data_IF_213112443011
#
_entry.id   IF_213112443011
#
_cell.length_a   1.000
_cell.length_b   1.000
_cell.length_c   1.000
_cell.angle_alpha   90.00
_cell.angle_beta   90.00
_cell.angle_gamma   90.00
#
_symmetry.space_group_name_H-M   'P 1'
#
loop_
_entity.id
_entity.type
_entity.pdbx_description
1 polymer ?
#
# COMPACT_ATOMS: atom_id res chain seq x y z
N UNK A 1 0.74 -15.94 -20.49
CA UNK A 1 -0.44 -15.37 -19.72
C UNK A 1 0.44 -14.72 -18.42
N UNK A 2 0.12 -13.48 -18.79
CA UNK A 2 0.24 -12.36 -17.56
C UNK A 2 -0.61 -12.74 -15.90
N UNK A 3 -0.11 -13.47 -15.49
CA UNK A 3 -0.71 -13.31 -14.16
C UNK A 3 -1.44 -12.15 -13.30
N UNK A 4 -0.91 -10.92 -13.71
CA UNK A 4 -1.11 -10.01 -13.10
C UNK A 4 -2.67 -9.46 -13.21
N UNK A 5 -3.41 -9.76 -14.07
CA UNK A 5 -4.87 -9.81 -13.87
C UNK A 5 -5.85 -11.14 -13.10
N UNK A 6 -5.02 -11.49 -12.94
CA UNK A 6 -5.60 -12.62 -12.26
C UNK A 6 -5.68 -12.68 -10.73
N UNK A 7 -7.44 -12.34 -10.03
CA UNK A 7 -7.81 -11.91 -8.51
C UNK A 7 -6.83 -12.81 -7.56
N UNK A 8 -6.85 -13.99 -7.60
CA UNK A 8 -5.72 -14.77 -6.68
C UNK A 8 -4.22 -13.93 -6.57
N UNK A 9 -3.88 -13.89 -7.79
CA UNK A 9 -2.86 -13.42 -7.82
C UNK A 9 -2.27 -11.98 -7.15
N UNK A 10 -3.26 -10.86 -7.81
CA UNK A 10 -3.50 -9.66 -6.96
C UNK A 10 -3.37 -10.03 -5.53
N UNK A 11 -4.48 -10.73 -4.77
CA UNK A 11 -4.75 -10.74 -3.53
C UNK A 11 -3.44 -11.15 -2.46
N UNK A 12 -2.88 -12.32 -3.45
CA UNK A 12 -1.40 -12.47 -2.60
C UNK A 12 -0.54 -11.11 -2.45
N UNK A 13 -0.03 -10.53 -3.75
CA UNK A 13 0.65 -9.65 -4.10
C UNK A 13 0.14 -8.46 -2.98
N UNK A 14 -0.89 -8.27 -2.92
CA UNK A 14 -1.81 -7.07 -1.65
C UNK A 14 -1.20 -8.02 -0.59
N UNK A 15 -1.15 -9.16 0.04
CA UNK A 15 -0.98 -9.55 1.27
C UNK A 15 0.54 -9.61 1.57
N UNK A 16 1.35 -9.42 0.77
CA UNK A 16 3.00 -10.03 0.78
C UNK A 16 3.38 -8.24 0.67
N UNK A 17 3.07 -7.02 0.15
CA UNK A 17 3.08 -5.81 0.10
C UNK A 17 2.73 -5.18 1.34
N UNK A 18 1.66 -5.58 1.77
CA UNK A 18 1.26 -5.29 3.50
C UNK A 18 2.04 -5.66 4.61
N UNK A 19 2.72 -7.10 4.28
CA UNK A 19 3.68 -8.36 5.48
C UNK A 19 5.36 -7.22 4.97
N UNK A 20 5.67 -6.68 3.46
CA UNK A 20 6.55 -5.96 3.83
C UNK A 20 6.82 -4.95 4.23
N UNK A 21 5.87 -3.53 4.26
CA UNK A 21 5.58 -2.06 5.51
C UNK A 21 5.22 -2.47 6.92
N UNK A 22 4.76 -4.25 6.89
CA UNK A 22 4.61 -4.44 8.68
C UNK A 22 6.14 -4.73 8.97
N UNK A 23 7.14 -4.96 7.98
CA UNK A 23 8.39 -5.08 9.02
C UNK A 23 8.52 -3.63 8.92
N UNK A 24 8.77 -3.02 7.15
CA UNK A 24 9.26 -1.44 7.89
C UNK A 24 8.71 -0.96 8.84
N UNK A 25 7.55 -0.91 9.25
CA UNK A 25 7.07 0.00 10.24
C UNK A 25 7.65 -0.50 11.19
N UNK A 26 7.61 -1.78 11.76
CA UNK A 26 8.37 -2.46 13.03
C UNK A 26 9.57 -1.83 13.03
N UNK A 27 10.80 -1.84 11.90
CA UNK A 27 11.98 -1.71 11.90
C UNK A 27 12.20 -0.20 12.62
N UNK A 28 11.21 0.95 11.95
CA UNK A 28 11.51 2.02 11.99
C UNK A 28 10.43 2.75 13.46
N UNK A 29 9.73 1.72 14.10
CA UNK A 29 8.91 1.93 15.73
C UNK A 29 7.83 3.14 14.58
N UNK A 30 7.37 2.43 13.67
CA UNK A 30 6.09 3.86 12.79
C UNK A 30 5.50 2.86 12.77
N UNK A 31 4.47 1.77 13.79
CA UNK A 31 3.48 0.91 13.91
C UNK A 31 1.74 1.67 13.55
N UNK A 32 2.01 2.70 14.22
CA UNK A 32 0.93 3.47 14.38
C UNK A 32 0.15 4.23 12.79
N UNK A 33 1.17 3.78 12.14
CA UNK A 33 1.19 4.37 10.62
C UNK A 33 -0.11 3.04 9.80
N UNK A 34 0.38 1.94 10.07
CA UNK A 34 -1.02 0.84 9.84
C UNK A 34 -1.78 1.36 10.41
N UNK A 35 -2.14 1.46 11.18
CA UNK A 35 -3.65 1.92 12.00
C UNK A 35 -4.55 2.85 11.02
N UNK A 36 -3.75 4.00 10.18
CA UNK A 36 -4.26 4.80 9.59
C UNK A 36 -5.15 4.23 8.34
N UNK A 37 -4.49 2.84 7.80
CA UNK A 37 -5.18 2.32 6.45
C UNK A 37 -6.44 2.00 6.87
N UNK A 38 -7.06 1.91 6.09
CA UNK A 38 -8.68 1.09 5.69
C UNK A 38 -8.86 0.47 4.67
N UNK A 39 -8.68 0.30 3.52
CA UNK A 39 -8.39 -0.44 2.17
C UNK A 39 -6.59 -0.47 0.96
N UNK A 40 -6.50 -1.72 0.92
CA UNK A 40 -5.66 -1.59 -0.33
C UNK A 40 -6.45 -2.06 -1.84
N UNK A 41 -6.10 -1.61 -2.83
CA UNK A 41 -6.79 -2.13 -3.96
C UNK A 41 -5.60 -2.25 -4.64
N UNK A 42 -5.28 -3.29 -5.77
CA UNK A 42 -4.15 -3.37 -6.80
C UNK A 42 -5.06 -3.47 -7.56
N UNK A 43 -5.00 -2.55 -8.50
CA UNK A 43 -5.44 -2.27 -9.92
C UNK A 43 -4.61 -2.08 -11.15
N UNK A 44 -4.62 -3.17 -12.05
CA UNK A 44 -3.72 -2.51 -13.36
C UNK A 44 -2.72 -2.01 -13.15
N UNK A 45 -1.69 -2.91 -12.32
CA UNK A 45 -0.58 -2.60 -11.55
C UNK A 45 -0.08 -1.04 -11.27
N UNK A 46 -1.57 -0.10 -10.38
CA UNK A 46 -1.38 0.60 -9.87
C UNK A 46 -2.01 0.04 -7.99
N UNK A 47 -0.85 0.01 -7.22
CA UNK A 47 -1.53 0.09 -5.67
C UNK A 47 -2.20 1.28 -5.41
N UNK A 48 -3.60 1.27 -5.04
CA UNK A 48 -4.07 2.65 -4.33
C UNK A 48 -4.37 2.37 -2.56
N UNK A 49 -3.84 2.74 -1.83
CA UNK A 49 -4.15 2.89 -0.16
C UNK A 49 -5.20 4.05 -0.02
N UNK A 50 -5.89 3.87 0.61
CA UNK A 50 -7.28 4.23 1.56
C UNK A 50 -6.70 4.61 2.79
N UNK A 51 -6.85 5.56 3.43
CA UNK A 51 -6.66 6.03 4.77
C UNK A 51 -7.64 6.88 5.09
N UNK A 52 -7.77 6.17 6.87
CA UNK A 52 -8.99 6.98 7.42
C UNK A 52 -8.51 7.74 8.48
N UNK A 53 -6.54 8.41 8.02
CA UNK A 53 -6.37 9.36 8.85
C UNK A 53 -5.35 9.88 7.75
N UNK A 54 -5.30 11.22 8.13
CA UNK A 54 -3.75 11.68 6.52
C UNK A 54 -2.69 11.05 6.98
N UNK A 55 -2.02 10.80 5.82
CA UNK A 55 -0.81 10.20 6.15
C UNK A 55 0.63 11.50 5.55
N UNK A 56 1.55 10.83 6.54
CA UNK A 56 2.81 11.66 6.27
C UNK A 56 3.42 11.30 5.23
N UNK A 57 4.53 11.95 4.75
CA UNK A 57 5.08 11.19 3.80
C UNK A 57 5.75 10.21 3.63
N UNK A 58 6.48 9.89 5.34
CA UNK A 58 7.69 8.95 5.36
C UNK A 58 6.15 7.50 5.66
N UNK A 59 4.93 7.82 5.97
CA UNK A 59 4.02 6.68 6.09
C UNK A 59 3.76 6.12 4.34
N UNK A 60 3.52 7.08 3.86
CA UNK A 60 3.34 6.89 1.98
C UNK A 60 4.48 6.40 1.74
N UNK A 61 6.05 6.58 1.77
CA UNK A 61 6.94 5.94 1.32
C UNK A 61 7.32 4.11 1.62
N UNK A 62 6.60 3.90 2.58
CA UNK A 62 6.82 2.63 2.98
C UNK A 62 6.24 1.39 2.02
N UNK A 63 4.85 2.43 1.24
CA UNK A 63 4.11 1.63 0.61
C UNK A 63 4.43 1.85 -0.91
N UNK A 64 5.33 2.80 -1.25
CA UNK A 64 6.37 3.06 -2.63
C UNK A 64 7.48 2.47 -2.64
N UNK A 65 7.90 2.01 -1.02
CA UNK A 65 8.89 0.88 -1.49
C UNK A 65 8.79 -0.45 -1.48
N UNK A 66 8.14 -0.71 -0.77
CA UNK A 66 7.11 -2.15 -0.56
C UNK A 66 6.46 -2.37 -2.15
N UNK A 67 5.62 -1.79 -3.01
CA UNK A 67 5.40 -1.70 -4.49
C UNK A 67 6.37 -2.06 -5.32
N UNK A 68 7.55 -0.80 -5.44
CA UNK A 68 8.86 -1.12 -5.98
C UNK A 68 9.25 -2.11 -5.71
N UNK A 69 9.60 -3.17 -4.64
CA UNK A 69 10.12 -4.19 -4.34
C UNK A 69 9.81 -5.71 -5.04
N UNK A 70 10.29 -6.85 -4.64
CA UNK A 70 10.02 -8.16 -6.10
C UNK A 70 8.89 -9.01 -4.58
N UNK A 71 8.33 -7.95 -3.93
CA UNK A 71 7.27 -8.15 -3.42
C UNK A 71 5.77 -8.13 -3.63
N UNK A 72 5.87 -6.76 -4.44
CA UNK A 72 5.21 -6.03 -5.20
C UNK A 72 5.39 -6.17 -6.64
N UNK A 73 4.90 -4.60 -7.31
CA UNK A 73 5.04 -4.91 -8.89
C UNK A 73 6.51 -3.73 -9.86
N UNK A 74 7.12 -4.00 -8.74
CA UNK A 74 7.95 -3.79 -9.59
C UNK A 74 8.00 -1.72 -9.96
N UNK A 75 7.25 -1.49 -9.78
CA UNK A 75 6.81 0.39 -9.95
C UNK A 75 6.75 0.62 -8.99
N UNK A 76 6.47 2.40 -9.15
CA UNK A 76 6.40 3.14 -8.13
C UNK A 76 4.98 4.15 -7.76
N UNK A 77 4.05 3.25 -8.63
CA UNK A 77 3.02 4.17 -9.21
C UNK A 77 1.44 3.72 -7.60
N UNK A 78 1.96 4.90 -6.65
CA UNK A 78 1.07 4.37 -5.47
C UNK A 78 0.30 5.68 -5.67
N UNK A 79 -1.35 5.32 -5.89
CA UNK A 79 -2.02 6.39 -5.30
C UNK A 79 -2.55 6.48 -3.51
N UNK A 80 -2.72 7.56 -2.83
CA UNK A 80 -2.83 7.96 -1.76
C UNK A 80 -4.65 8.60 -1.66
N UNK A 81 -5.47 7.52 -0.98
CA UNK A 81 -7.00 8.26 -0.82
C UNK A 81 -6.99 8.45 0.49
N UNK A 82 -7.87 9.57 0.63
CA UNK A 82 -7.65 9.89 2.28
C UNK A 82 -9.34 9.98 1.81
N UNK A 83 -9.89 9.28 3.18
CA UNK A 83 -11.29 9.08 3.39
C UNK A 83 -12.44 9.81 4.11
N UNK A 84 -11.48 10.81 4.66
CA UNK A 84 -11.78 11.28 5.71
C UNK A 84 -12.35 13.01 4.81
N UNK A 85 -13.58 13.14 4.63
CA UNK A 85 -14.04 14.11 3.39
C UNK A 85 -13.89 15.58 3.63
N UNK A 86 -14.41 15.92 2.39
CA UNK A 86 -14.57 17.49 2.34
C UNK A 86 -14.89 17.80 3.69
N UNK A 87 -13.65 18.91 4.11
CA UNK A 87 -14.32 20.01 5.24
C UNK A 87 -14.80 20.95 4.37
N UNK A 88 -16.41 21.43 4.01
CA UNK A 88 -16.42 22.60 3.09
C UNK A 88 -16.20 24.02 4.20
#
# INVERSE_FOLDING_TARGET
ANREDEEPYRLTRLERVYGFVCGQATLLKHMDALKKVTKLHDHKGVLTVSWRAKPTEEEKEFWQRAWASHVGDLSEVVLHEFDGGSID
#
